data_IF_192880518666
#
_entry.id   IF_192880518666
#
_cell.length_a   1.000
_cell.length_b   1.000
_cell.length_c   1.000
_cell.angle_alpha   90.00
_cell.angle_beta   90.00
_cell.angle_gamma   90.00
#
_symmetry.space_group_name_H-M   'P 1'
#
loop_
_entity.id
_entity.type
_entity.pdbx_description
1 polymer ?
#
# COMPACT_ATOMS: atom_id res chain seq x y z
N UNK A 1 -1.46 22.65 20.15
CA UNK A 1 -0.35 21.42 19.52
C UNK A 1 -1.34 19.66 19.45
N UNK A 2 -1.39 19.48 18.37
CA UNK A 2 -1.89 18.70 17.97
C UNK A 2 -1.10 17.59 18.52
N UNK A 3 0.05 17.22 18.55
CA UNK A 3 0.98 16.29 18.95
C UNK A 3 1.30 16.22 20.72
N UNK A 4 1.43 17.20 21.20
CA UNK A 4 0.96 17.43 22.64
C UNK A 4 -0.11 17.03 23.09
N UNK A 5 -1.42 17.09 22.32
CA UNK A 5 -3.02 16.57 22.96
C UNK A 5 -2.48 14.58 22.93
N UNK A 6 -2.02 14.50 21.52
CA UNK A 6 -1.54 13.15 21.61
C UNK A 6 -1.11 12.16 22.25
N UNK A 7 0.09 12.95 22.93
CA UNK A 7 1.06 12.65 24.06
C UNK A 7 0.45 12.23 24.98
N UNK A 8 -0.44 13.30 25.51
CA UNK A 8 -1.20 13.40 26.81
C UNK A 8 -2.34 12.19 27.12
N UNK A 9 -2.67 12.07 25.64
CA UNK A 9 -3.89 11.11 26.15
C UNK A 9 -3.11 10.00 26.16
N UNK A 10 -3.65 9.20 27.42
CA UNK A 10 -3.46 7.58 28.30
C UNK A 10 -3.44 6.88 27.00
N UNK A 11 -2.39 6.31 26.52
CA UNK A 11 -1.77 5.37 25.34
C UNK A 11 -2.67 3.95 26.01
N UNK A 12 -4.12 4.05 25.21
CA UNK A 12 -4.87 2.63 25.17
C UNK A 12 -4.19 1.63 24.87
N UNK A 13 -3.97 0.58 25.97
CA UNK A 13 -2.93 -0.84 25.52
C UNK A 13 -3.46 -1.72 24.77
N UNK A 14 -4.47 -1.76 23.90
CA UNK A 14 -5.04 -1.92 22.91
C UNK A 14 -5.56 -1.52 21.99
N UNK A 15 -4.83 -0.81 20.82
CA UNK A 15 -4.85 -0.67 19.63
C UNK A 15 -4.37 -2.09 19.09
N UNK A 16 -5.02 -2.63 18.49
CA UNK A 16 -4.72 -3.96 17.67
C UNK A 16 -4.58 -2.96 16.13
N UNK A 17 -5.39 -2.49 15.72
CA UNK A 17 -5.22 -1.79 14.46
C UNK A 17 -4.56 -0.58 14.59
N UNK A 18 -2.99 -0.15 14.19
CA UNK A 18 -3.24 1.45 14.31
C UNK A 18 -3.59 2.18 12.98
N UNK A 19 -3.93 1.60 11.88
CA UNK A 19 -4.57 2.38 10.67
C UNK A 19 -5.59 2.80 11.00
N UNK A 20 -6.36 2.14 11.64
CA UNK A 20 -7.75 1.91 11.87
C UNK A 20 -8.13 3.32 12.86
N UNK A 21 -7.24 3.19 14.55
CA UNK A 21 -7.04 4.23 15.04
C UNK A 21 -7.25 5.70 14.39
N UNK A 22 -6.38 5.81 13.53
CA UNK A 22 -5.47 6.79 12.80
C UNK A 22 -6.82 7.69 11.87
N UNK A 23 -7.43 6.92 11.38
CA UNK A 23 -8.91 6.49 10.49
C UNK A 23 -9.66 7.43 11.39
N UNK A 24 -10.04 6.63 12.40
CA UNK A 24 -11.05 7.48 13.30
C UNK A 24 -11.02 8.40 13.91
N UNK A 25 -9.56 8.61 14.13
CA UNK A 25 -9.10 9.92 14.79
C UNK A 25 -8.78 11.11 14.33
N UNK A 26 -9.08 11.19 12.59
CA UNK A 26 -8.90 11.97 11.87
C UNK A 26 -9.29 13.52 11.96
N UNK A 27 -10.19 13.55 12.53
CA UNK A 27 -11.08 14.71 12.42
C UNK A 27 -10.49 14.97 14.37
N UNK A 28 -9.88 14.59 15.12
CA UNK A 28 -9.38 15.04 16.33
C UNK A 28 -8.19 15.50 15.96
N UNK A 29 -7.40 14.93 15.08
CA UNK A 29 -5.98 15.33 14.65
C UNK A 29 -5.81 15.13 13.25
N UNK A 30 -6.00 16.25 12.59
CA UNK A 30 -6.06 16.91 11.07
C UNK A 30 -4.94 16.62 10.26
N UNK A 31 -3.70 17.38 11.18
CA UNK A 31 -2.35 16.99 10.72
C UNK A 31 -1.66 16.18 11.36
N UNK A 32 -2.02 15.63 12.06
CA UNK A 32 -0.94 14.52 12.68
C UNK A 32 -1.44 13.22 11.95
N UNK A 33 -2.89 13.43 11.60
CA UNK A 33 -3.65 11.75 11.28
C UNK A 33 -3.04 11.54 9.97
N UNK A 34 -2.49 12.64 8.86
CA UNK A 34 -2.44 12.45 7.70
C UNK A 34 -0.94 12.02 7.82
N UNK A 35 0.01 12.89 8.36
CA UNK A 35 1.66 12.16 8.63
C UNK A 35 1.66 11.02 9.25
N UNK A 36 0.87 10.32 10.15
CA UNK A 36 0.91 8.92 10.57
C UNK A 36 0.22 7.93 9.87
N UNK A 37 -1.03 8.51 9.27
CA UNK A 37 -1.39 7.44 8.16
C UNK A 37 -0.01 7.04 6.74
N UNK A 38 0.06 8.22 6.51
CA UNK A 38 1.44 8.07 5.63
C UNK A 38 2.49 6.90 5.86
N UNK A 39 2.81 6.90 7.15
CA UNK A 39 3.96 6.31 7.40
C UNK A 39 3.89 4.86 7.73
N UNK A 40 2.16 4.67 8.27
CA UNK A 40 2.02 3.16 8.78
C UNK A 40 1.66 2.88 7.77
N UNK A 41 1.31 3.24 6.62
CA UNK A 41 0.66 2.93 5.11
C UNK A 41 1.82 2.43 4.34
N UNK A 42 3.29 2.93 4.68
CA UNK A 42 4.62 2.17 4.27
C UNK A 42 4.98 1.06 4.43
N UNK A 43 4.79 -0.16 3.21
CA UNK A 43 5.25 -1.82 3.38
C UNK A 43 6.54 -1.23 3.70
N UNK A 44 6.78 -2.24 5.07
CA UNK A 44 7.85 -2.51 6.60
C UNK A 44 9.23 -3.04 5.33
N UNK A 45 8.79 -3.88 4.08
CA UNK A 45 9.67 -4.71 3.64
C UNK A 45 9.73 -4.34 1.84
N UNK A 46 10.53 -4.72 1.46
CA UNK A 46 10.49 -4.73 0.07
C UNK A 46 10.17 -6.00 -0.22
N UNK A 47 9.86 -7.18 0.79
CA UNK A 47 9.06 -8.28 0.16
C UNK A 47 7.94 -8.38 -0.63
N UNK A 48 6.90 -7.55 -0.61
CA UNK A 48 5.74 -6.67 -1.92
C UNK A 48 6.49 -6.91 -3.38
N UNK A 49 7.72 -6.21 -2.86
CA UNK A 49 8.45 -5.50 -4.70
C UNK A 49 9.13 -7.05 -5.26
N UNK A 50 9.63 -7.16 -4.32
CA UNK A 50 10.41 -9.08 -4.66
C UNK A 50 9.51 -10.07 -4.80
N UNK A 51 7.98 -10.28 -4.20
CA UNK A 51 7.49 -11.06 -4.53
C UNK A 51 7.22 -10.84 -6.11
N UNK A 52 6.58 -9.35 -6.54
CA UNK A 52 6.02 -9.30 -7.62
C UNK A 52 6.93 -9.23 -8.66
N UNK A 53 8.51 -9.09 -8.17
CA UNK A 53 9.82 -9.29 -9.08
C UNK A 53 9.80 -10.80 -9.26
N UNK A 54 9.60 -11.65 -8.88
CA UNK A 54 9.82 -13.20 -8.18
C UNK A 54 8.34 -13.95 -9.38
N UNK A 55 7.03 -13.32 -9.31
CA UNK A 55 6.57 -13.54 -9.79
C UNK A 55 6.38 -13.13 -11.77
N UNK A 56 6.88 -12.13 -11.46
CA UNK A 56 7.13 -11.38 -12.87
C UNK A 56 8.74 -11.92 -13.74
N UNK A 57 9.46 -12.83 -13.20
CA UNK A 57 10.82 -13.52 -13.63
C UNK A 57 10.11 -13.97 -15.25
N UNK A 58 9.01 -14.09 -15.33
CA UNK A 58 8.40 -15.28 -16.79
C UNK A 58 8.28 -13.95 -17.22
N UNK A 59 8.14 -12.75 -16.89
CA UNK A 59 7.96 -11.19 -17.76
C UNK A 59 9.09 -10.94 -18.25
N UNK A 60 10.07 -11.07 -17.39
CA UNK A 60 11.53 -10.61 -18.11
C UNK A 60 11.85 -11.61 -18.95
N UNK A 61 11.75 -12.86 -19.17
CA UNK A 61 12.14 -13.48 -20.23
C UNK A 61 11.25 -13.14 -21.28
N UNK A 62 10.10 -12.36 -21.44
CA UNK A 62 9.85 -11.90 -22.47
C UNK A 62 10.29 -10.68 -22.88
N UNK A 63 10.98 -10.17 -21.84
CA UNK A 63 11.81 -8.87 -22.64
C UNK A 63 12.74 -9.34 -23.86
N UNK A 64 13.35 -10.50 -23.93
CA UNK A 64 14.24 -11.05 -25.00
C UNK A 64 13.02 -10.82 -26.70
N UNK A 65 11.56 -11.29 -26.10
CA UNK A 65 10.75 -11.09 -27.25
C UNK A 65 10.35 -9.55 -27.64
N UNK A 66 10.85 -8.36 -27.74
CA UNK A 66 10.49 -7.41 -27.99
C UNK A 66 9.29 -6.72 -27.05
N UNK A 67 8.79 -6.94 -25.78
CA UNK A 67 8.13 -6.04 -24.87
C UNK A 67 8.62 -4.76 -24.53
N UNK A 68 8.10 -3.77 -24.18
CA UNK A 68 9.11 -3.20 -23.52
C UNK A 68 8.83 -2.51 -22.05
N UNK A 69 9.63 -1.65 -21.51
CA UNK A 69 9.39 -2.17 -20.06
C UNK A 69 8.03 -1.66 -19.08
N UNK A 70 7.40 -1.02 -20.19
CA UNK A 70 6.14 -0.20 -20.17
C UNK A 70 4.92 -1.53 -20.00
N UNK A 71 5.12 -2.01 -21.12
CA UNK A 71 3.98 -2.96 -21.22
C UNK A 71 4.20 -4.06 -20.17
N UNK A 72 5.30 -4.29 -19.36
CA UNK A 72 5.60 -5.36 -18.63
C UNK A 72 5.19 -4.59 -17.39
N UNK A 73 5.33 -3.40 -17.35
CA UNK A 73 4.80 -2.38 -15.25
C UNK A 73 3.31 -2.74 -15.80
N UNK A 74 2.75 -2.42 -16.85
CA UNK A 74 1.17 -2.60 -17.07
C UNK A 74 0.43 -4.10 -17.03
N UNK A 75 1.45 -5.13 -17.44
CA UNK A 75 0.86 -6.69 -17.30
C UNK A 75 1.25 -6.87 -15.63
N UNK A 76 1.67 -6.48 -14.96
CA UNK A 76 2.12 -6.99 -13.54
C UNK A 76 1.18 -6.18 -13.29
N UNK A 77 1.05 -4.97 -12.97
CA UNK A 77 -0.11 -4.18 -12.23
C UNK A 77 -1.61 -4.83 -12.32
N UNK A 78 -1.86 -4.80 -13.88
CA UNK A 78 -3.18 -5.78 -14.59
C UNK A 78 -3.49 -6.64 -13.35
N UNK A 79 -2.46 -7.57 -13.29
CA UNK A 79 -2.37 -9.08 -12.51
C UNK A 79 -2.64 -8.85 -11.38
N UNK A 80 -1.52 -8.03 -10.34
CA UNK A 80 -1.66 -7.86 -8.88
C UNK A 80 -3.62 -6.94 -8.63
N UNK A 81 -4.02 -6.38 -9.55
CA UNK A 81 -5.27 -6.06 -9.02
C UNK A 81 -6.18 -6.90 -9.53
N UNK A 82 -6.49 -7.43 -10.97
CA UNK A 82 -6.93 -8.85 -11.34
C UNK A 82 -7.49 -9.57 -10.23
N UNK A 83 -5.86 -9.96 -9.37
CA UNK A 83 -6.08 -10.63 -7.84
C UNK A 83 -6.77 -10.20 -6.98
N UNK A 84 -6.56 -9.01 -6.91
CA UNK A 84 -7.45 -8.44 -5.76
C UNK A 84 -8.55 -8.07 -6.06
N UNK A 85 -8.73 -8.47 -7.17
CA UNK A 85 -10.81 -8.00 -7.23
C UNK A 85 -10.80 -6.26 -7.56
N UNK A 86 -9.95 -5.83 -8.05
CA UNK A 86 -10.02 -4.42 -7.97
C UNK A 86 -10.63 -4.04 -10.06
N UNK A 87 -10.43 -5.23 -10.71
CA UNK A 87 -10.60 -5.51 -12.06
C UNK A 87 -11.68 -6.43 -12.57
N UNK A 88 -12.60 -5.70 -12.92
CA UNK A 88 -14.57 -6.50 -13.01
C UNK A 88 -14.09 -6.74 -14.92
N UNK A 89 -14.39 -8.02 -14.83
CA UNK A 89 -14.88 -8.82 -16.33
C UNK A 89 -15.48 -7.40 -17.11
N UNK A 90 -16.20 -6.82 -16.92
CA UNK A 90 -16.59 -5.32 -17.39
C UNK A 90 -15.87 -4.55 -17.54
N UNK A 91 -14.77 -4.05 -17.51
CA UNK A 91 -13.26 -2.80 -17.45
C UNK A 91 -12.48 -3.12 -18.14
N UNK A 92 -12.49 -4.79 -18.73
CA UNK A 92 -11.87 -5.19 -19.88
C UNK A 92 -12.60 -5.32 -21.65
#
# INVERSE_FOLDING_TARGET
DELSKYLKTSADLKIDNALEWWWNNQKKYPKLSRMALCYLTIPSMSVGVERLFSKGHILVTHLRNGLSAASIWEILCLNDWAQKGYVKDKDV
#
